data_IF_456703122156
#
_entry.id   IF_456703122156
#
_cell.length_a   1.000
_cell.length_b   1.000
_cell.length_c   1.000
_cell.angle_alpha   90.00
_cell.angle_beta   90.00
_cell.angle_gamma   90.00
#
_symmetry.space_group_name_H-M   'P 1'
#
loop_
_entity.id
_entity.type
_entity.pdbx_description
1 polymer ?
#
# COMPACT_ATOMS: atom_id res chain seq x y z
N UNK A 1 -13.02 -13.69 28.72
CA UNK A 1 -12.03 -13.69 27.60
C UNK A 1 -12.43 -12.57 26.60
N UNK A 2 -13.49 -12.63 26.05
CA UNK A 2 -13.90 -12.01 25.45
C UNK A 2 -14.10 -10.61 25.46
N UNK A 3 -14.62 -10.20 26.40
CA UNK A 3 -14.61 -8.31 27.24
C UNK A 3 -13.42 -7.92 27.21
N UNK A 4 -12.30 -8.44 27.49
CA UNK A 4 -10.97 -7.92 27.63
C UNK A 4 -9.89 -7.72 25.98
N UNK A 5 -10.68 -8.00 25.26
CA UNK A 5 -10.06 -7.99 23.59
C UNK A 5 -10.91 -7.13 22.63
N UNK A 6 -12.18 -7.32 23.31
CA UNK A 6 -13.08 -6.26 22.88
C UNK A 6 -12.42 -4.49 23.36
N UNK A 7 -12.16 -4.57 24.34
CA UNK A 7 -11.77 -3.33 25.06
C UNK A 7 -9.72 -2.78 24.73
N UNK A 8 -9.48 -4.13 24.14
CA UNK A 8 -8.36 -4.44 23.38
C UNK A 8 -8.24 -3.32 22.19
N UNK A 9 -9.33 -3.86 21.22
CA UNK A 9 -9.12 -3.39 20.04
C UNK A 9 -10.05 -1.58 19.88
N UNK A 10 -10.93 -1.44 20.45
CA UNK A 10 -11.28 0.11 21.45
C UNK A 10 -9.71 0.80 21.65
N UNK A 11 -9.05 0.35 22.33
CA UNK A 11 -7.84 1.23 22.78
C UNK A 11 -7.19 0.88 21.35
N UNK A 12 -7.14 0.16 20.58
CA UNK A 12 -6.24 0.35 19.27
C UNK A 12 -6.57 1.37 18.78
N UNK A 13 -8.14 1.46 18.55
CA UNK A 13 -8.76 2.22 17.24
C UNK A 13 -8.74 3.43 18.31
N UNK A 14 -8.87 3.45 18.88
CA UNK A 14 -8.72 5.26 19.73
C UNK A 14 -6.89 5.69 19.41
N UNK A 15 -5.95 4.81 19.48
CA UNK A 15 -4.74 5.08 19.44
C UNK A 15 -4.49 5.51 18.48
N UNK A 16 -5.00 4.74 16.83
CA UNK A 16 -4.43 5.06 15.48
C UNK A 16 -5.44 6.33 15.15
N UNK A 17 -6.85 6.76 15.43
CA UNK A 17 -7.42 7.91 15.35
C UNK A 17 -6.47 9.05 15.78
N UNK A 18 -5.71 8.98 16.98
CA UNK A 18 -5.28 10.39 17.79
C UNK A 18 -3.92 10.28 17.28
N UNK A 19 -3.16 9.23 16.56
CA UNK A 19 -1.66 8.92 15.83
C UNK A 19 -1.13 9.98 15.13
N UNK A 20 0.18 10.43 15.45
CA UNK A 20 0.66 11.58 14.03
C UNK A 20 0.75 10.90 13.05
N UNK A 21 0.34 11.63 12.41
CA UNK A 21 0.68 11.01 10.74
C UNK A 21 2.31 10.33 10.54
N UNK A 22 1.72 9.11 10.00
CA UNK A 22 2.97 7.94 10.08
C UNK A 22 3.29 7.30 11.11
N UNK A 23 2.70 7.07 12.22
CA UNK A 23 2.64 6.17 13.02
C UNK A 23 1.78 4.88 13.10
N UNK A 24 1.11 5.19 12.22
CA UNK A 24 -0.11 4.41 12.45
C UNK A 24 0.75 3.03 11.95
N UNK A 25 1.23 3.02 11.24
CA UNK A 25 2.01 1.60 10.63
C UNK A 25 2.76 0.83 11.69
N UNK A 26 3.37 1.16 12.45
CA UNK A 26 3.82 1.14 13.87
C UNK A 26 3.28 0.50 14.92
N UNK A 27 2.36 1.31 15.33
CA UNK A 27 0.74 0.98 16.28
C UNK A 27 0.32 -0.67 15.41
N UNK A 28 0.19 -0.64 14.08
CA UNK A 28 -0.32 -1.39 14.17
C UNK A 28 0.75 -3.09 14.19
N UNK A 29 2.05 -2.44 13.64
CA UNK A 29 3.18 -3.42 14.03
C UNK A 29 2.84 -4.04 15.25
N UNK A 30 2.99 -3.27 15.88
CA UNK A 30 3.27 -3.52 17.66
C UNK A 30 2.44 -4.27 18.17
N UNK A 31 0.92 -4.20 17.68
CA UNK A 31 -0.62 -4.82 18.04
C UNK A 31 -0.56 -5.72 17.07
N UNK A 32 0.25 -6.37 16.28
CA UNK A 32 -0.15 -7.67 14.99
C UNK A 32 -1.27 -8.61 15.58
N UNK A 33 -0.80 -8.89 16.88
CA UNK A 33 -2.14 -9.76 17.34
C UNK A 33 -3.52 -9.53 17.89
N UNK A 34 -4.02 -8.38 17.69
CA UNK A 34 -5.03 -7.93 17.61
C UNK A 34 -5.65 -7.93 16.42
N UNK A 35 -4.94 -7.78 15.34
CA UNK A 35 -5.49 -7.81 13.76
C UNK A 35 -6.16 -8.78 13.09
N UNK A 36 -7.79 -9.11 13.76
CA UNK A 36 -8.56 -9.99 13.70
C UNK A 36 -9.58 -9.87 13.23
N UNK A 37 -10.54 -10.67 12.52
CA UNK A 37 -12.15 -10.54 11.99
C UNK A 37 -12.46 -9.73 12.92
N UNK A 38 -12.33 -10.18 14.48
CA UNK A 38 -12.92 -9.16 15.62
C UNK A 38 -12.66 -7.85 15.96
N UNK A 39 -11.44 -7.78 15.42
CA UNK A 39 -11.31 -5.76 15.24
C UNK A 39 -11.61 -5.50 13.85
N UNK A 40 -11.84 -6.16 12.44
CA UNK A 40 -12.47 -5.50 11.68
C UNK A 40 -14.14 -5.13 12.04
N UNK A 41 -14.45 -6.30 12.58
CA UNK A 41 -15.98 -5.61 13.23
C UNK A 41 -16.16 -4.43 13.53
N UNK A 42 -15.16 -4.59 15.05
CA UNK A 42 -15.07 -3.43 15.69
C UNK A 42 -14.87 -2.03 15.10
N UNK A 43 -13.80 -2.05 13.90
CA UNK A 43 -13.45 -0.32 13.23
C UNK A 43 -14.83 -0.37 12.54
N UNK A 44 -15.55 -0.99 11.75
CA UNK A 44 -16.92 -1.13 11.45
C UNK A 44 -18.15 -0.54 12.06
N UNK A 45 -18.16 -0.57 13.27
CA UNK A 45 -18.92 -0.56 14.26
C UNK A 45 -18.91 1.00 14.71
N UNK A 46 -17.88 1.45 15.33
CA UNK A 46 -16.86 2.30 15.70
C UNK A 46 -16.65 3.76 14.53
N UNK A 47 -16.71 2.81 13.18
CA UNK A 47 -16.55 3.83 11.68
C UNK A 47 -18.37 4.81 11.67
N UNK A 48 -19.31 3.67 12.02
CA UNK A 48 -20.64 3.66 11.92
C UNK A 48 -21.03 4.73 13.11
N UNK A 49 -20.30 4.97 13.86
CA UNK A 49 -20.92 5.79 15.18
C UNK A 49 -20.27 6.83 15.23
N UNK A 50 -19.17 7.08 14.62
CA UNK A 50 -18.12 8.45 14.06
C UNK A 50 -18.78 9.28 13.28
N UNK A 51 -19.62 8.26 12.11
CA UNK A 51 -20.00 8.96 11.07
C UNK A 51 -21.32 9.70 11.44
N UNK A 52 -22.36 9.14 12.17
CA UNK A 52 -23.36 9.71 13.00
C UNK A 52 -23.25 10.77 13.80
N UNK A 53 -22.20 11.05 14.88
CA UNK A 53 -21.65 12.15 14.95
C UNK A 53 -20.92 13.04 14.58
N UNK A 54 -20.19 13.09 12.98
CA UNK A 54 -20.16 13.94 12.38
C UNK A 54 -19.13 13.58 12.19
N UNK A 55 -17.98 12.62 12.43
CA UNK A 55 -16.78 12.32 12.56
C UNK A 55 -16.21 12.22 11.25
N UNK A 56 -16.57 12.25 9.95
CA UNK A 56 -16.60 11.71 8.52
C UNK A 56 -15.15 11.05 8.42
N UNK A 57 -14.34 11.96 8.83
CA UNK A 57 -12.83 11.71 8.30
C UNK A 57 -12.10 10.43 9.64
N UNK A 58 -12.30 10.57 10.07
CA UNK A 58 -12.49 9.01 11.31
C UNK A 58 -13.21 8.34 10.90
N UNK A 59 -14.08 8.51 10.73
CA UNK A 59 -15.11 7.19 9.92
C UNK A 59 -14.53 6.65 8.64
N UNK A 60 -13.94 7.57 7.65
CA UNK A 60 -13.52 7.15 6.22
C UNK A 60 -12.09 6.53 6.51
N UNK A 61 -10.96 6.48 7.53
CA UNK A 61 -9.80 6.22 8.07
C UNK A 61 -10.33 4.73 8.19
N UNK A 62 -10.96 4.45 9.16
CA UNK A 62 -11.26 3.51 10.53
C UNK A 62 -11.61 2.19 8.89
N UNK A 63 -12.40 2.86 8.08
CA UNK A 63 -13.14 1.90 6.93
C UNK A 63 -12.30 1.47 6.02
N UNK A 64 -11.42 2.50 5.66
CA UNK A 64 -10.17 2.06 4.84
C UNK A 64 -9.67 1.37 5.13
N UNK A 65 -9.12 1.35 6.50
CA UNK A 65 -8.15 0.56 7.22
C UNK A 65 -8.78 -1.18 7.45
N UNK A 66 -10.14 -0.55 7.99
CA UNK A 66 -10.81 -2.69 7.97
C UNK A 66 -10.57 -3.06 7.06
N UNK A 67 -10.89 -2.09 5.82
CA UNK A 67 -11.13 -2.92 4.12
C UNK A 67 -9.42 -3.48 4.13
N UNK A 68 -8.87 -2.52 4.53
CA UNK A 68 -7.33 -3.01 4.05
C UNK A 68 -7.02 -4.43 4.77
N UNK A 69 -7.18 -4.05 6.27
CA UNK A 69 -6.92 -5.50 6.73
C UNK A 69 -7.88 -7.09 6.59
N UNK A 70 -8.69 -6.50 5.90
CA UNK A 70 -9.79 -7.84 5.79
C UNK A 70 -8.85 -8.55 4.41
N UNK A 71 -8.67 -7.81 3.57
CA UNK A 71 -8.00 -8.40 2.64
C UNK A 71 -6.60 -9.54 2.90
N UNK A 72 -6.05 -8.54 3.85
CA UNK A 72 -4.86 -9.29 4.34
C UNK A 72 -5.26 -10.75 4.92
N UNK A 73 -6.20 -10.57 5.97
CA UNK A 73 -6.65 -12.09 7.17
C UNK A 73 -7.05 -12.94 5.87
N UNK A 74 -7.97 -12.43 4.26
CA UNK A 74 -8.35 -13.05 3.63
C UNK A 74 -7.70 -14.20 2.69
N UNK A 75 -6.18 -13.35 2.28
CA UNK A 75 -4.76 -13.87 2.23
C UNK A 75 -4.29 -14.89 2.87
N UNK A 76 -4.60 -15.09 4.18
CA UNK A 76 -4.00 -15.90 5.08
C UNK A 76 -4.65 -17.07 5.35
N UNK A 77 -6.30 -17.59 5.35
CA UNK A 77 -6.87 -18.21 5.25
C UNK A 77 -6.91 -18.78 4.09
N UNK A 78 -6.51 -18.51 2.86
CA UNK A 78 -5.87 -19.40 1.65
C UNK A 78 -4.82 -20.02 1.77
N UNK A 79 -3.68 -20.23 2.74
CA UNK A 79 -2.16 -20.56 2.55
C UNK A 79 -2.07 -21.60 4.08
N UNK A 80 -2.65 -22.44 4.21
CA UNK A 80 -2.03 -23.72 5.12
C UNK A 80 -0.26 -24.09 4.74
N UNK A 81 0.12 -23.66 4.30
CA UNK A 81 1.73 -24.16 4.58
C UNK A 81 2.51 -22.75 4.12
N UNK A 82 2.86 -21.72 5.13
CA UNK A 82 4.65 -21.31 5.11
C UNK A 82 4.29 -20.03 5.84
N UNK A 83 4.30 -20.10 7.02
CA UNK A 83 4.45 -18.96 8.22
C UNK A 83 5.34 -18.01 7.74
N UNK A 84 6.39 -18.60 7.08
CA UNK A 84 7.71 -17.39 6.67
C UNK A 84 7.11 -16.55 5.43
N UNK A 85 6.13 -17.18 4.47
CA UNK A 85 6.13 -16.69 3.32
C UNK A 85 4.93 -15.41 3.70
N UNK A 86 3.92 -15.28 4.65
CA UNK A 86 2.81 -14.41 5.27
C UNK A 86 3.67 -13.34 5.68
N UNK A 87 4.38 -13.56 6.61
CA UNK A 87 5.01 -12.50 7.23
C UNK A 87 6.00 -11.69 6.00
N UNK A 88 6.61 -12.25 5.04
CA UNK A 88 6.80 -11.41 4.04
C UNK A 88 6.22 -10.74 3.00
N UNK A 89 4.87 -11.38 3.07
CA UNK A 89 3.80 -10.69 2.40
C UNK A 89 3.51 -8.97 2.87
N UNK A 90 3.46 -9.27 4.21
CA UNK A 90 2.82 -8.38 4.77
C UNK A 90 3.86 -7.38 4.82
N UNK A 91 5.08 -7.28 5.28
CA UNK A 91 6.23 -6.75 5.20
C UNK A 91 5.93 -6.01 3.98
N UNK A 92 5.93 -6.23 2.85
CA UNK A 92 5.91 -5.64 1.40
C UNK A 92 4.83 -5.01 1.08
N UNK A 93 3.41 -5.37 1.19
CA UNK A 93 2.22 -4.68 1.08
C UNK A 93 2.30 -3.65 2.77
N UNK A 94 3.03 -3.51 3.51
CA UNK A 94 2.99 -2.31 4.48
C UNK A 94 3.60 -1.26 4.19
N UNK A 95 4.74 -2.03 3.72
CA UNK A 95 5.86 -0.86 3.53
C UNK A 95 5.33 -0.03 1.83
N UNK A 96 4.82 -0.76 0.70
CA UNK A 96 3.96 -0.34 -0.15
C UNK A 96 3.06 0.98 -0.31
N UNK A 97 2.52 0.60 1.44
CA UNK A 97 0.93 1.16 1.26
C UNK A 97 1.56 3.09 2.02
N UNK A 98 2.60 2.42 2.90
CA UNK A 98 3.34 4.26 3.67
C UNK A 98 4.13 4.74 2.06
N UNK A 99 4.57 3.99 1.35
CA UNK A 99 5.24 4.57 -0.08
C UNK A 99 3.80 5.33 -0.48
N UNK A 100 2.64 5.04 -0.68
CA UNK A 100 1.83 5.55 -1.34
C UNK A 100 1.57 6.81 -0.52
N UNK A 101 1.63 6.25 0.57
CA UNK A 101 0.46 7.46 1.85
C UNK A 101 1.81 8.91 1.81
N UNK A 102 2.95 8.40 1.60
CA UNK A 102 4.20 9.31 1.47
C UNK A 102 3.87 9.96 0.13
N UNK A 103 3.68 9.42 -0.77
CA UNK A 103 3.55 10.32 -2.19
C UNK A 103 2.50 11.08 -2.06
N UNK A 104 1.53 10.74 -1.30
CA UNK A 104 -0.06 11.17 -1.37
C UNK A 104 0.20 12.49 -0.65
N UNK A 105 0.85 12.79 0.72
CA UNK A 105 1.27 13.64 1.69
C UNK A 105 2.25 14.47 1.44
N UNK A 106 3.28 14.22 0.93
CA UNK A 106 4.58 14.80 0.71
C UNK A 106 4.34 15.90 -0.89
N UNK A 107 3.33 15.02 -1.69
CA UNK A 107 2.87 15.57 -3.24
C UNK A 107 3.85 15.42 -4.04
N UNK A 108 4.86 13.92 -3.95
CA UNK A 108 5.90 13.54 -4.60
C UNK A 108 7.33 14.11 -4.12
N UNK A 109 6.94 14.32 -3.09
CA UNK A 109 8.56 15.03 -2.82
C UNK A 109 9.36 13.84 -2.64
N UNK A 110 10.32 13.67 -3.59
CA UNK A 110 11.92 12.61 -3.21
C UNK A 110 12.38 12.66 -1.79
N UNK A 111 12.17 14.40 -1.47
CA UNK A 111 13.53 14.45 0.05
C UNK A 111 12.49 13.99 0.87
N UNK A 112 11.65 12.76 1.11
CA UNK A 112 10.87 12.09 1.50
C UNK A 112 10.71 10.75 1.09
N UNK A 113 10.55 10.50 0.04
CA UNK A 113 11.00 9.26 -0.40
C UNK A 113 11.49 8.13 -0.67
N UNK A 114 12.96 9.35 -0.15
CA UNK A 114 14.20 8.59 -0.91
C UNK A 114 14.33 7.82 0.28
N UNK A 115 14.86 8.47 1.46
CA UNK A 115 15.18 8.02 2.98
C UNK A 115 14.44 6.87 3.16
N UNK A 116 12.97 7.05 2.75
CA UNK A 116 12.45 5.77 2.88
C UNK A 116 12.91 4.60 2.30
N UNK A 117 13.27 4.48 1.20
CA UNK A 117 13.24 3.99 0.30
C UNK A 117 14.95 3.49 0.60
N UNK A 118 15.48 4.21 1.15
CA UNK A 118 17.08 3.98 1.58
C UNK A 118 17.06 3.06 3.03
N UNK A 119 15.70 3.40 3.75
CA UNK A 119 16.02 2.70 5.19
C UNK A 119 16.08 1.06 4.77
N UNK A 120 14.76 1.06 3.63
CA UNK A 120 14.09 -0.21 3.44
C UNK A 120 14.47 -0.92 2.23
N UNK A 121 16.21 -0.88 1.65
CA UNK A 121 16.14 -1.43 0.24
C UNK A 121 16.45 -2.95 0.36
N UNK A 122 16.46 -3.21 1.36
CA UNK A 122 16.07 -5.00 1.11
C UNK A 122 14.97 -5.85 0.76
N UNK A 123 13.77 -4.50 1.07
CA UNK A 123 12.50 -5.12 0.53
C UNK A 123 12.34 -4.47 -1.18
N UNK A 124 13.19 -4.25 -1.61
CA UNK A 124 13.31 -3.70 -2.93
C UNK A 124 13.61 -4.61 -3.83
N UNK A 125 12.91 -5.90 -4.12
CA UNK A 125 13.27 -7.17 -4.92
C UNK A 125 11.69 -7.91 -5.82
N UNK A 126 12.52 -8.86 -6.04
CA UNK A 126 11.05 -9.19 -7.18
C UNK A 126 9.80 -9.35 -6.06
N UNK A 127 9.85 -10.13 -4.97
CA UNK A 127 8.59 -10.34 -3.95
C UNK A 127 8.04 -9.06 -4.02
N UNK A 128 8.77 -7.73 -3.02
CA UNK A 128 8.26 -6.46 -3.86
C UNK A 128 7.05 -6.19 -5.04
N UNK A 129 7.53 -6.45 -5.72
CA UNK A 129 6.66 -6.13 -7.00
C UNK A 129 5.90 -6.86 -7.56
N UNK A 130 5.81 -8.19 -7.23
CA UNK A 130 4.60 -8.85 -7.11
C UNK A 130 3.42 -8.52 -5.88
N UNK A 131 4.12 -7.98 -4.53
CA UNK A 131 2.95 -7.60 -3.69
C UNK A 131 2.38 -6.17 -4.34
N UNK A 132 3.03 -5.42 -4.72
CA UNK A 132 2.64 -3.66 -5.27
C UNK A 132 1.56 -4.42 -6.16
N UNK A 133 1.89 -5.66 -7.65
CA UNK A 133 0.49 -5.86 -7.95
C UNK A 133 -0.29 -6.09 -7.61
N UNK A 134 -0.33 -7.09 -6.39
CA UNK A 134 -1.65 -7.43 -5.69
C UNK A 134 -2.42 -6.92 -5.02
N UNK A 135 -1.39 -5.66 -4.27
CA UNK A 135 -2.13 -4.74 -3.60
C UNK A 135 -3.20 -3.81 -4.16
N UNK A 136 -1.96 -3.17 -5.50
CA UNK A 136 -2.26 -1.82 -6.35
C UNK A 136 -4.20 -2.54 -6.72
N UNK A 137 -3.85 -3.90 -7.53
CA UNK A 137 -5.27 -4.42 -7.98
C UNK A 137 -6.41 -4.89 -6.99
N UNK A 138 -6.05 -4.88 -5.56
CA UNK A 138 -7.19 -4.90 -4.66
C UNK A 138 -7.33 -3.50 -4.20
N UNK A 139 -6.90 -2.49 -3.90
CA UNK A 139 -7.12 -1.18 -3.85
C UNK A 139 -7.95 -0.10 -4.90
N UNK A 140 -8.10 -1.11 -5.89
CA UNK A 140 -9.21 -0.03 -7.00
C UNK A 140 -10.23 -0.73 -7.86
N UNK A 141 -10.20 -1.82 -6.93
CA UNK A 141 -11.49 -3.12 -7.11
C UNK A 141 -12.42 -2.21 -6.41
N UNK A 142 -13.57 -2.36 -7.25
CA UNK A 142 -15.23 -1.73 -6.79
C UNK A 142 -14.54 -0.10 -6.71
N UNK A 143 -14.10 0.24 -6.29
CA UNK A 143 -13.95 2.47 -6.00
C UNK A 143 -14.57 2.82 -7.60
N UNK A 144 -14.69 3.95 -7.58
CA UNK A 144 -15.04 4.97 -9.01
C UNK A 144 -14.32 5.45 -9.11
N UNK A 145 -14.38 6.14 -11.07
CA UNK A 145 -13.27 6.37 -11.40
C UNK A 145 -12.23 7.42 -11.00
N UNK A 146 -13.06 8.55 -10.39
CA UNK A 146 -11.73 9.36 -9.93
C UNK A 146 -11.27 8.77 -8.52
N UNK A 147 -11.23 7.89 -7.68
CA UNK A 147 -10.52 6.96 -6.99
C UNK A 147 -9.44 6.40 -7.43
N UNK A 148 -10.14 5.43 -8.62
CA UNK A 148 -8.72 4.69 -9.29
C UNK A 148 -7.95 5.90 -10.24
N UNK A 149 -8.21 6.63 -10.87
CA UNK A 149 -7.66 8.09 -11.48
C UNK A 149 -5.97 8.64 -9.91
N UNK A 150 -6.81 8.67 -9.10
CA UNK A 150 -5.56 9.05 -7.95
C UNK A 150 -5.23 8.36 -7.45
N UNK A 151 -5.05 7.04 -7.29
CA UNK A 151 -4.41 5.77 -6.82
C UNK A 151 -3.64 5.31 -7.87
N UNK A 152 -4.09 5.39 -8.98
CA UNK A 152 -3.17 5.09 -10.40
C UNK A 152 -2.18 6.17 -10.50
N UNK A 153 -2.08 7.31 -10.23
CA UNK A 153 -1.92 8.36 -10.01
C UNK A 153 -0.35 8.62 -9.07
N UNK A 154 -0.66 8.05 -7.87
CA UNK A 154 0.36 7.93 -6.96
C UNK A 154 1.34 6.66 -7.32
N UNK A 155 0.77 5.45 -7.82
CA UNK A 155 1.49 4.48 -7.96
C UNK A 155 2.56 5.11 -9.41
N UNK A 156 2.21 5.65 -10.21
CA UNK A 156 3.02 5.96 -11.11
C UNK A 156 4.09 7.12 -11.00
N UNK A 157 3.76 8.19 -9.70
CA UNK A 157 5.05 8.61 -9.50
C UNK A 157 6.03 7.94 -8.87
N UNK A 158 5.37 7.20 -7.47
CA UNK A 158 6.19 6.24 -6.89
C UNK A 158 7.38 5.15 -8.01
N UNK A 159 6.77 4.72 -9.26
CA UNK A 159 7.24 3.75 -10.11
C UNK A 159 8.14 5.07 -10.64
N UNK A 160 8.10 5.87 -11.13
CA UNK A 160 9.03 7.18 -11.11
C UNK A 160 10.33 7.27 -10.30
N UNK A 161 10.12 7.09 -9.08
CA UNK A 161 10.98 7.57 -7.65
C UNK A 161 11.34 6.07 -7.64
N UNK A 162 11.24 5.46 -7.37
CA UNK A 162 12.07 3.57 -7.70
C UNK A 162 13.07 3.36 -9.02
N UNK A 163 12.67 3.52 -10.03
CA UNK A 163 13.51 3.58 -11.05
C UNK A 163 14.27 4.57 -11.30
N UNK A 164 14.04 5.60 -10.60
CA UNK A 164 15.30 6.63 -10.63
C UNK A 164 16.26 6.86 -9.56
N UNK A 165 16.03 6.09 -8.72
CA UNK A 165 16.60 5.90 -6.97
C UNK A 165 17.63 5.48 -7.37
N UNK A 166 18.80 6.38 -6.51
CA UNK A 166 19.89 6.38 -7.18
C UNK A 166 20.89 5.22 -6.40
N UNK A 167 20.40 3.93 -5.55
CA UNK A 167 20.89 3.18 -4.55
C UNK A 167 20.30 1.88 -4.65
N UNK A 168 20.75 0.90 -4.11
CA UNK A 168 20.09 -0.77 -4.23
C UNK A 168 20.55 -0.99 -5.22
N UNK A 169 19.70 -2.15 -5.53
CA UNK A 169 19.90 -2.79 -6.56
C UNK A 169 18.58 -2.05 -8.34
N UNK A 170 19.81 -1.97 -8.75
CA UNK A 170 19.23 -1.36 -10.14
C UNK A 170 18.23 -2.00 -11.37
N UNK A 171 18.52 -3.55 -11.03
CA UNK A 171 18.00 -4.13 -12.09
C UNK A 171 16.08 -4.14 -11.02
N UNK A 172 16.48 -4.49 -9.78
CA UNK A 172 15.25 -4.63 -8.65
C UNK A 172 14.52 -3.65 -9.29
N UNK A 173 14.88 -2.43 -9.28
CA UNK A 173 14.06 -1.61 -9.00
C UNK A 173 13.52 -0.56 -10.21
N UNK A 174 14.30 -1.11 -11.28
CA UNK A 174 13.37 -0.93 -12.57
C UNK A 174 12.54 -1.98 -13.17
N UNK A 175 12.47 -3.08 -12.05
CA UNK A 175 11.61 -4.52 -12.25
C UNK A 175 10.41 -3.81 -11.75
N UNK A 176 10.34 -3.18 -10.65
CA UNK A 176 9.74 -2.89 -9.77
C UNK A 176 8.60 -1.68 -10.21
N UNK A 177 9.37 -1.08 -10.88
CA UNK A 177 8.94 0.08 -11.71
C UNK A 177 8.44 -0.48 -12.60
N UNK A 178 8.61 -1.46 -13.76
CA UNK A 178 7.37 -1.93 -14.77
C UNK A 178 6.61 -2.58 -13.82
N UNK A 179 6.23 -3.29 -13.09
CA UNK A 179 5.27 -4.26 -12.20
C UNK A 179 4.06 -2.90 -12.05
N UNK A 180 4.58 -1.29 -11.60
CA UNK A 180 3.83 -0.59 -11.02
C UNK A 180 3.05 0.45 -12.30
N UNK A 181 4.10 0.44 -13.61
CA UNK A 181 3.52 1.16 -14.93
C UNK A 181 2.57 0.01 -15.93
N UNK A 182 2.92 -1.39 -16.10
CA UNK A 182 1.58 -2.13 -15.84
C UNK A 182 0.46 -1.88 -15.61
N UNK A 183 0.23 -1.94 -14.31
CA UNK A 183 -1.20 -1.52 -13.21
C UNK A 183 -1.52 0.09 -13.39
N UNK A 184 -0.94 0.51 -13.92
CA UNK A 184 -1.32 2.15 -14.26
C UNK A 184 -1.95 2.00 -15.74
N UNK A 185 -1.36 1.39 -16.82
CA UNK A 185 -1.96 1.35 -18.21
C UNK A 185 -3.12 1.01 -17.99
N UNK A 186 -2.85 -0.32 -17.19
CA UNK A 186 -4.19 -1.46 -17.41
C UNK A 186 -5.85 -0.71 -16.80
N UNK A 187 -5.32 0.03 -16.26
CA UNK A 187 -6.67 1.11 -15.66
C UNK A 187 -6.55 3.11 -16.37
N UNK A 188 -5.79 2.62 -17.55
CA UNK A 188 -6.17 3.68 -18.15
C UNK A 188 -6.73 3.95 -19.22
N UNK A 189 -7.05 4.98 -20.00
CA UNK A 189 -7.61 5.10 -21.05
C UNK A 189 -7.09 5.19 -22.07
N UNK A 190 -6.77 3.97 -22.80
CA UNK A 190 -5.69 3.97 -24.56
C UNK A 190 -6.41 4.99 -24.89
N UNK A 191 -5.14 5.63 -25.55
CA UNK A 191 -4.74 6.49 -26.57
C UNK A 191 -4.78 8.04 -25.53
N UNK A 192 -5.36 7.85 -24.56
CA UNK A 192 -5.05 9.44 -23.71
C UNK A 192 -3.79 10.02 -23.95
N UNK A 193 -3.15 11.14 -23.61
CA UNK A 193 -2.45 12.08 -22.73
C UNK A 193 -1.36 10.94 -22.05
N UNK A 194 -2.20 10.91 -20.77
CA UNK A 194 -1.58 10.16 -19.90
C UNK A 194 -1.17 8.54 -19.91
N UNK A 195 -2.25 8.28 -21.09
CA UNK A 195 -1.83 6.59 -21.58
C UNK A 195 -0.17 6.87 -22.26
N UNK A 196 -0.18 7.02 -23.08
CA UNK A 196 0.60 7.14 -23.87
C UNK A 196 1.78 7.60 -22.94
N UNK A 197 1.74 8.89 -22.23
CA UNK A 197 3.00 9.06 -21.08
C UNK A 197 3.54 7.72 -20.49
N UNK A 198 2.45 7.35 -19.83
CA UNK A 198 2.70 5.85 -19.23
C UNK A 198 3.59 5.25 -20.31
N UNK A 199 3.17 4.80 -20.94
CA UNK A 199 3.78 3.60 -22.16
C UNK A 199 5.04 4.12 -22.33
N UNK A 200 5.74 5.70 -22.78
CA UNK A 200 6.80 6.18 -23.19
C UNK A 200 7.58 5.11 -21.31
N UNK A 201 7.10 5.34 -20.34
CA UNK A 201 8.06 5.32 -19.02
C UNK A 201 8.42 3.87 -19.13
N UNK A 202 7.18 3.18 -19.22
CA UNK A 202 7.43 1.59 -19.63
C UNK A 202 8.26 1.27 -20.50
N UNK A 203 8.13 1.65 -21.43
CA UNK A 203 9.35 1.32 -22.81
C UNK A 203 10.59 1.39 -22.25
N UNK A 204 10.80 2.98 -21.78
CA UNK A 204 12.48 3.39 -21.47
C UNK A 204 12.71 2.36 -19.95
N UNK A 205 11.58 2.15 -18.88
CA UNK A 205 12.05 0.76 -18.16
C UNK A 205 12.27 -0.40 -18.51
N UNK A 206 11.83 -1.03 -19.78
CA UNK A 206 12.12 -2.05 -20.44
C UNK A 206 13.33 -1.84 -21.17
N UNK A 207 14.05 -1.01 -21.87
CA UNK A 207 15.30 -0.85 -22.50
C UNK A 207 16.26 -0.63 -21.24
N UNK A 208 15.55 0.01 -19.93
CA UNK A 208 16.96 -0.07 -18.98
C UNK A 208 17.22 -1.46 -18.30
N UNK A 209 15.91 -2.24 -18.15
CA UNK A 209 16.17 -3.77 -17.66
C UNK A 209 16.90 -4.51 -18.45
N UNK A 210 17.20 -4.83 -19.95
CA UNK A 210 17.98 -5.14 -20.72
C UNK A 210 19.43 -5.10 -20.69
N UNK A 211 19.97 -3.44 -20.39
CA UNK A 211 20.99 -3.07 -20.21
C UNK A 211 21.72 -3.70 -18.61
N UNK A 212 20.99 -3.61 -17.62
CA UNK A 212 20.65 -4.53 -16.28
C UNK A 212 21.70 -6.11 -16.07
N UNK A 213 20.73 -6.76 -16.62
CA UNK A 213 20.74 -7.95 -16.66
C UNK A 213 21.72 -8.81 -17.55
N UNK A 214 22.98 -8.05 -18.39
CA UNK A 214 24.29 -8.43 -18.61
C UNK A 214 25.25 -8.63 -17.93
#
# INVERSE_FOLDING_TARGET
>A
MEENRAQAYLQLIHTLLNAPKGEEAQILQDNSELLDRGFLETCELVASTLAEQGGENGAKFLRHLARYLAQLIDMNDDVDSNNSASENFQDYANFFLELLQAEQDSNGDIAVIYPMLEGRQHLLNASFAETLQQVAKKLIAGENSETISSIIGLIENLSIHISEFPSGNKGNNIQIAIAGYEIVLNNREPGSEKWTQTQNNLATAYNNSKKTGG
#
